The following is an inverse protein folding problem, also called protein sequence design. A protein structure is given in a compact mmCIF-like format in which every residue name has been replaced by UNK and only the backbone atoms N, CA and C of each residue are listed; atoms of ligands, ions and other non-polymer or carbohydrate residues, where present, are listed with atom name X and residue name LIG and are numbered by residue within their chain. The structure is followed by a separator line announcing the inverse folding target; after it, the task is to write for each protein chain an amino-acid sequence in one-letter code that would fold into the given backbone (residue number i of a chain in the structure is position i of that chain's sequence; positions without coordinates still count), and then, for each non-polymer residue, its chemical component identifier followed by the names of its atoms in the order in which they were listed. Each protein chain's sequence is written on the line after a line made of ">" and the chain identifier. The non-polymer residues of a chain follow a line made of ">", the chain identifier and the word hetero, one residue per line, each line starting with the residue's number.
data_IF_696764032251
#
_entry.id   IF_696764032251
#
_cell.length_a   1.000
_cell.length_b   1.000
_cell.length_c   1.000
_cell.angle_alpha   90.00
_cell.angle_beta   90.00
_cell.angle_gamma   90.00
#
_symmetry.space_group_name_H-M   'P 1'
#
loop_
_entity.id
_entity.type
_entity.pdbx_description
1 polymer ?
#
# COMPACT_ATOMS: atom_id res chain seq x y z
N UNK A 1 -14.72 15.70 13.18
CA UNK A 1 -13.78 15.61 12.21
C UNK A 1 -14.43 13.91 11.60
N UNK A 2 -14.43 13.85 10.24
CA UNK A 2 -14.66 12.05 9.76
C UNK A 2 -14.15 10.80 9.75
N UNK A 3 -14.44 9.87 10.74
CA UNK A 3 -13.91 8.72 10.93
C UNK A 3 -12.61 8.35 9.72
N UNK A 4 -11.70 8.09 10.22
CA UNK A 4 -10.60 7.76 9.01
C UNK A 4 -10.66 6.64 8.08
N UNK A 5 -11.52 5.61 9.02
CA UNK A 5 -12.52 4.57 8.10
C UNK A 5 -13.69 4.37 7.41
N UNK A 6 -14.29 5.66 7.85
CA UNK A 6 -15.58 6.31 6.81
C UNK A 6 -15.27 6.57 5.39
N UNK A 7 -15.12 5.34 4.12
CA UNK A 7 -15.11 5.71 2.71
C UNK A 7 -15.66 6.64 2.12
N UNK A 8 -14.72 7.71 1.51
CA UNK A 8 -15.67 8.44 0.52
C UNK A 8 -16.99 7.71 -0.44
N UNK A 9 -18.25 8.40 -0.50
CA UNK A 9 -19.31 8.20 -0.74
C UNK A 9 -19.12 7.11 -1.95
N UNK A 10 -18.02 7.63 -2.99
CA UNK A 10 -18.01 7.31 -4.06
C UNK A 10 -17.24 5.58 -4.19
N UNK A 11 -16.54 5.10 -2.77
CA UNK A 11 -16.71 4.07 -2.86
C UNK A 11 -16.98 3.33 -1.45
N UNK A 12 -17.77 2.31 -2.35
CA UNK A 12 -18.21 1.48 -1.28
C UNK A 12 -17.81 0.41 -0.71
N UNK A 13 -17.86 -0.51 0.83
CA UNK A 13 -16.25 -0.92 1.29
C UNK A 13 -16.70 -1.97 0.59
N UNK A 14 -15.78 -2.61 0.49
CA UNK A 14 -15.03 -4.30 -0.53
C UNK A 14 -15.68 -5.10 0.45
N UNK A 15 -14.60 -4.86 2.13
CA UNK A 15 -15.11 -5.65 3.46
C UNK A 15 -14.77 -5.44 4.45
N UNK A 16 -15.54 -6.15 5.68
CA UNK A 16 -15.17 -5.51 7.00
C UNK A 16 -13.88 -5.10 7.32
N UNK A 17 -13.63 -3.72 7.35
CA UNK A 17 -12.95 -2.84 7.65
C UNK A 17 -11.80 -3.76 8.94
N UNK A 18 -10.72 -3.80 9.26
CA UNK A 18 -9.92 -3.85 10.41
C UNK A 18 -9.19 -2.44 11.10
N UNK A 19 -9.15 -2.53 11.86
CA UNK A 19 -8.59 -1.23 12.58
C UNK A 19 -7.02 -1.25 12.65
N UNK A 20 -6.58 -2.43 12.78
CA UNK A 20 -5.23 -2.85 12.84
C UNK A 20 -4.74 -3.34 11.37
N UNK A 21 -3.15 -3.29 11.31
CA UNK A 21 -2.75 -3.94 10.35
C UNK A 21 -2.79 -4.95 9.61
N UNK A 22 -3.06 -5.41 8.66
CA UNK A 22 -3.59 -6.98 8.45
C UNK A 22 -2.07 -7.38 7.25
N UNK A 23 -1.04 -6.46 7.61
CA UNK A 23 0.04 -7.36 6.46
C UNK A 23 -0.32 -7.20 5.44
N UNK A 24 -1.14 -7.10 4.50
CA UNK A 24 -1.59 -6.87 3.63
C UNK A 24 -0.16 -5.93 1.87
N UNK A 25 0.90 -5.71 2.78
CA UNK A 25 1.67 -5.14 1.95
C UNK A 25 1.82 -4.23 1.00
N UNK A 26 0.38 -3.71 1.07
CA UNK A 26 -0.29 -2.36 -0.02
C UNK A 26 0.46 -1.12 -0.06
N UNK A 27 0.60 -0.68 1.32
CA UNK A 27 1.48 0.62 2.01
C UNK A 27 2.96 0.20 1.68
N UNK A 28 3.69 -0.90 1.75
CA UNK A 28 4.93 -1.19 1.74
C UNK A 28 5.25 -1.53 -0.09
N UNK A 29 4.26 -1.45 -0.91
CA UNK A 29 4.66 -1.78 -2.52
C UNK A 29 3.94 -0.04 -2.96
N UNK A 30 3.04 -0.15 -3.23
CA UNK A 30 2.58 1.12 -3.67
C UNK A 30 3.19 2.61 -3.79
N UNK A 31 2.77 3.18 -2.61
CA UNK A 31 3.21 4.43 -2.77
C UNK A 31 4.74 4.66 -2.74
N UNK A 32 5.54 5.79 -3.81
CA UNK A 32 6.64 6.04 -3.43
C UNK A 32 7.20 6.64 -2.34
N UNK A 33 8.54 6.74 -1.57
CA UNK A 33 8.66 7.08 -0.87
C UNK A 33 10.60 7.80 -0.68
N UNK A 34 10.10 8.87 -1.18
CA UNK A 34 11.24 9.52 -1.94
C UNK A 34 12.76 9.60 -0.14
N UNK A 35 12.83 9.85 1.02
CA UNK A 35 13.31 9.65 1.82
C UNK A 35 13.96 8.58 2.09
N UNK A 36 13.13 7.29 1.27
CA UNK A 36 13.83 5.60 1.28
C UNK A 36 14.63 5.47 0.11
N UNK A 37 14.41 6.59 -0.97
CA UNK A 37 15.02 5.97 -2.49
C UNK A 37 14.03 4.91 -2.86
N UNK A 38 12.33 5.07 -2.40
CA UNK A 38 11.70 3.92 -2.82
C UNK A 38 10.93 3.85 -3.97
N UNK A 39 10.61 3.30 -5.06
CA UNK A 39 9.65 4.36 -6.29
C UNK A 39 8.70 3.75 -5.95
N UNK A 40 7.73 4.23 -6.92
CA UNK A 40 6.24 4.04 -7.04
C UNK A 40 5.90 2.61 -7.44
N UNK A 41 5.22 1.80 -7.09
CA UNK A 41 5.04 0.38 -7.16
C UNK A 41 5.94 -0.11 -6.91
N UNK A 42 6.87 -0.23 -6.66
CA UNK A 42 7.83 -1.19 -6.62
C UNK A 42 8.01 -1.86 -4.95
N UNK A 43 8.27 -3.07 -4.66
CA UNK A 43 8.07 -3.22 -3.31
C UNK A 43 9.32 -2.85 -2.75
N UNK A 44 9.23 -2.74 -1.11
CA UNK A 44 10.35 -2.42 -0.81
C UNK A 44 11.09 -3.21 -0.38
N UNK A 45 12.21 -3.24 -0.12
CA UNK A 45 13.27 -4.21 0.30
C UNK A 45 13.17 -4.93 1.38
N UNK A 46 12.15 -4.67 2.59
CA UNK A 46 11.92 -4.97 3.57
C UNK A 46 10.33 -5.51 3.91
N UNK A 47 10.19 -6.23 2.41
CA UNK A 47 8.89 -6.65 2.33
C UNK A 47 8.92 -8.07 2.74
N UNK A 48 8.44 -9.17 3.27
CA UNK A 48 8.71 -10.31 3.58
C UNK A 48 7.65 -11.03 2.18
N UNK A 49 8.52 -12.25 1.80
CA UNK A 49 7.21 -12.85 0.79
C UNK A 49 5.98 -13.07 1.54
N UNK A 50 5.02 -13.16 0.56
CA UNK A 50 3.49 -13.70 0.47
C UNK A 50 3.51 -14.92 0.57
N UNK A 51 2.35 -14.83 1.72
CA UNK A 51 2.38 -16.59 1.95
C UNK A 51 0.76 -16.76 1.76
N UNK A 52 0.54 -18.41 2.36
CA UNK A 52 -0.59 -18.84 1.60
C UNK A 52 -2.04 -18.01 1.85
N UNK A 53 -1.94 -17.24 2.89
CA UNK A 53 -3.10 -16.38 3.66
C UNK A 53 -3.21 -15.02 2.45
N UNK A 54 -2.28 -14.73 1.78
CA UNK A 54 -1.70 -13.28 0.94
C UNK A 54 -1.23 -12.56 2.16
N UNK A 55 -0.43 -12.91 3.09
CA UNK A 55 -0.20 -12.02 3.91
C UNK A 55 1.38 -11.58 3.29
N UNK A 56 1.78 -10.33 3.36
CA UNK A 56 3.14 -9.86 3.19
C UNK A 56 3.79 -8.74 4.10
N UNK A 57 4.30 -9.40 5.49
CA UNK A 57 4.84 -9.20 5.98
C UNK A 57 5.79 -7.85 6.17
N UNK A 58 6.10 -6.97 7.24
CA UNK A 58 6.97 -6.07 7.01
C UNK A 58 8.03 -6.56 7.82
N UNK A 59 9.23 -6.77 7.46
CA UNK A 59 10.27 -7.79 8.14
C UNK A 59 10.87 -6.89 8.99
N UNK A 60 10.47 -5.69 9.21
CA UNK A 60 11.83 -4.30 9.83
C UNK A 60 10.25 -3.72 10.52
N UNK A 61 9.03 -4.41 10.99
CA UNK A 61 7.91 -3.98 11.36
C UNK A 61 7.55 -3.01 12.81
N UNK A 62 8.58 -3.29 13.88
CA UNK A 62 8.65 -2.55 14.75
C UNK A 62 9.72 -1.44 14.73
N UNK A 63 10.56 -1.73 13.79
CA UNK A 63 11.87 -0.88 14.11
C UNK A 63 11.61 -0.06 12.08
N UNK A 64 9.96 0.08 12.14
CA UNK A 64 9.77 0.92 10.45
C UNK A 64 10.18 2.65 11.12
N UNK A 65 10.96 3.31 9.94
CA UNK A 65 11.02 4.69 10.48
C UNK A 65 9.59 5.59 10.17
N UNK A 66 10.47 6.73 10.87
CA UNK A 66 9.03 7.81 10.88
C UNK A 66 8.36 7.60 9.82
N UNK A 67 8.59 7.79 7.93
CA UNK A 67 7.59 7.69 7.37
C UNK A 67 6.93 6.88 7.23
N UNK A 68 7.28 5.37 7.91
CA UNK A 68 6.15 4.50 7.65
C UNK A 68 5.34 4.14 8.72
N UNK A 69 5.63 4.66 10.06
CA UNK A 69 5.05 4.75 11.01
C UNK A 69 3.91 5.65 11.29
N UNK A 70 4.33 6.86 10.30
CA UNK A 70 2.92 7.41 10.30
C UNK A 70 1.56 7.70 8.97
N UNK A 71 1.97 5.95 8.65
CA UNK A 71 1.29 5.17 8.01
C UNK A 71 0.22 4.60 8.84
N UNK A 72 -0.77 4.75 8.92
CA UNK A 72 -1.52 4.58 10.03
C UNK A 72 -3.07 3.75 9.26
N UNK A 73 -3.57 2.51 9.37
CA UNK A 73 -4.53 2.23 8.39
C UNK A 73 -5.85 2.62 8.74
N UNK A 74 -6.48 3.14 7.47
CA UNK A 74 -7.52 3.71 7.15
C UNK A 74 -8.66 3.14 6.17
N UNK A 75 -9.74 3.38 5.83
CA UNK A 75 -10.67 2.70 4.50
C UNK A 75 -10.08 2.26 3.61
N UNK A 76 -8.88 2.79 3.27
CA UNK A 76 -7.77 2.37 1.70
C UNK A 76 -7.54 0.62 2.08
N UNK A 77 -7.03 0.12 3.31
CA UNK A 77 -6.87 -1.14 4.12
C UNK A 77 -8.05 -2.07 4.00
N UNK A 78 -9.61 -1.58 3.71
CA UNK A 78 -10.58 -2.60 3.46
C UNK A 78 -10.52 -2.40 1.89
N UNK A 79 -10.43 -1.51 0.66
CA UNK A 79 -10.54 -1.85 -0.11
C UNK A 79 -9.05 -2.87 -0.97
N UNK A 80 -8.18 -2.82 -0.28
CA UNK A 80 -6.79 -3.17 -0.91
C UNK A 80 -6.80 -4.74 -0.36
N UNK A 81 -7.16 -5.17 1.01
CA UNK A 81 -6.13 -5.81 1.61
C UNK A 81 -7.35 -7.56 1.37
N UNK A 82 -8.39 -7.21 1.20
CA UNK A 82 -9.07 -8.56 0.42
C UNK A 82 -8.71 -8.84 -1.06
N UNK A 83 -7.95 -8.05 -2.03
CA UNK A 83 -7.27 -8.68 -3.05
C UNK A 83 -6.74 -9.23 -3.14
N UNK A 84 -6.36 -10.57 -4.36
CA UNK A 84 -5.70 -11.74 -3.84
C UNK A 84 -4.08 -11.65 -3.81
N UNK A 85 -3.48 -10.78 -4.33
CA UNK A 85 -2.38 -10.80 -4.51
C UNK A 85 -1.85 -9.56 -4.21
N UNK A 86 -0.39 -9.60 -4.21
CA UNK A 86 0.25 -8.42 -3.85
C UNK A 86 -0.14 -7.35 -5.04
N UNK A 87 0.63 -7.67 -6.60
CA UNK A 87 0.23 -7.38 -7.69
C UNK A 87 -1.64 -6.10 -7.52
N UNK A 88 -2.51 -6.92 -7.49
CA UNK A 88 -3.98 -6.37 -7.55
C UNK A 88 -3.89 -5.13 -6.44
N UNK A 89 -3.31 -5.78 -5.21
CA UNK A 89 -3.13 -4.38 -3.98
C UNK A 89 -2.46 -3.05 -4.50
N UNK A 90 -1.41 -3.57 -4.86
CA UNK A 90 -0.78 -2.15 -5.62
C UNK A 90 -1.59 -1.02 -6.68
N UNK A 91 -2.41 -2.50 -8.00
CA UNK A 91 -3.01 -1.14 -8.57
C UNK A 91 -4.10 -1.15 -7.72
N UNK A 92 -5.15 -1.08 -6.83
CA UNK A 92 -6.14 -0.70 -6.41
C UNK A 92 -5.30 0.35 -5.48
N UNK A 93 -4.65 0.08 -4.79
CA UNK A 93 -4.37 1.45 -4.09
C UNK A 93 -3.76 2.46 -5.48
N UNK A 94 -2.93 2.31 -6.45
CA UNK A 94 -2.70 3.44 -7.24
C UNK A 94 -4.24 3.95 -7.75
N UNK A 95 -4.80 3.18 -7.73
CA UNK A 95 -6.11 3.85 -8.65
C UNK A 95 -7.19 4.44 -7.88
N UNK A 96 -7.10 4.07 -6.36
CA UNK A 96 -7.49 4.99 -4.95
C UNK A 96 -7.42 6.58 -4.80
N UNK A 97 -5.73 6.99 -5.52
CA UNK A 97 -5.12 7.87 -5.22
C UNK A 97 -4.79 8.56 -6.92
N UNK A 98 -5.56 8.03 -7.66
CA UNK A 98 -5.01 8.91 -9.09
C UNK A 98 -4.00 8.64 -9.71
N UNK A 99 -2.95 7.70 -9.24
CA UNK A 99 -1.31 7.00 -9.35
C UNK A 99 -1.13 6.37 -10.80
N UNK A 100 -0.42 6.58 -11.38
CA UNK A 100 0.11 5.68 -12.64
C UNK A 100 1.25 5.30 -12.30
N UNK A 101 1.69 4.07 -13.03
CA UNK A 101 2.88 3.32 -12.58
C UNK A 101 3.75 4.28 -13.47
N UNK A 102 5.15 4.39 -13.58
CA UNK A 102 5.50 5.48 -14.67
C UNK A 102 5.94 4.02 -15.58
N UNK A 103 6.11 4.82 -16.97
CA UNK A 103 6.07 3.80 -18.19
C UNK A 103 7.74 3.47 -18.17
N UNK A 104 8.05 2.64 -19.01
CA UNK A 104 9.17 2.19 -19.23
C UNK A 104 10.24 3.75 -20.00
N UNK A 105 9.83 4.57 -20.51
CA UNK A 105 10.28 5.92 -21.25
C UNK A 105 10.40 6.53 -19.91
N UNK A 106 9.78 6.84 -19.55
CA UNK A 106 9.70 8.11 -18.02
C UNK A 106 11.27 8.05 -17.05
N UNK A 107 11.69 6.30 -17.20
CA UNK A 107 12.57 6.09 -16.08
C UNK A 107 13.83 6.14 -16.57
N UNK A 108 13.51 5.98 -18.28
CA UNK A 108 15.26 6.28 -18.84
C UNK A 108 15.21 8.23 -19.15
N UNK A 109 14.40 8.94 -18.87
CA UNK A 109 14.29 10.54 -19.14
C UNK A 109 15.27 11.41 -17.68
N UNK A 110 15.08 10.64 -16.79
CA UNK A 110 15.63 11.08 -15.64
C UNK A 110 16.61 10.34 -14.76
N UNK A 111 17.50 9.67 -15.75
CA UNK A 111 18.74 9.43 -15.44
C UNK A 111 19.78 10.12 -16.30
#
# INVERSE_FOLDING_TARGET
>A
MPDLFDPPPEFAPRSALRRDCTACGACCAAPDIHALHKPLGVPCRFLGPEDAAGVCPCTVYAERPAVCRSYAPDWVCGEVAPLPTLDARIRRFLEIYGLELPRAEDVLKSS
#
